data_IF_141773101133
#
_entry.id   IF_141773101133
#
_cell.length_a   1.000
_cell.length_b   1.000
_cell.length_c   1.000
_cell.angle_alpha   90.00
_cell.angle_beta   90.00
_cell.angle_gamma   90.00
#
_symmetry.space_group_name_H-M   'P 1'
#
loop_
_entity.id
_entity.type
_entity.pdbx_description
1 polymer ?
#
# COMPACT_ATOMS: atom_id res chain seq x y z
N UNK A 1 24.52 28.47 -8.25
CA UNK A 1 23.19 27.37 -8.03
C UNK A 1 22.84 26.50 -7.36
N UNK A 2 22.34 26.26 -6.34
CA UNK A 2 22.58 25.54 -5.35
C UNK A 2 21.38 24.01 -5.33
N UNK A 3 21.85 22.92 -5.74
CA UNK A 3 21.17 22.02 -6.01
C UNK A 3 20.96 21.04 -4.55
N UNK A 4 19.96 21.16 -3.70
CA UNK A 4 19.38 20.57 -2.95
C UNK A 4 19.40 18.94 -2.75
N UNK A 5 19.73 18.13 -2.62
CA UNK A 5 19.81 16.56 -2.84
C UNK A 5 19.10 16.71 -1.58
N UNK A 6 17.65 15.98 -2.38
CA UNK A 6 16.45 15.34 -1.43
C UNK A 6 16.70 13.84 -1.13
N UNK A 7 17.23 13.65 -0.01
CA UNK A 7 17.57 12.69 0.42
C UNK A 7 16.61 11.63 1.09
N UNK A 8 16.66 10.67 0.62
CA UNK A 8 15.44 9.91 1.11
C UNK A 8 15.55 9.04 2.30
N UNK A 9 14.52 8.58 2.83
CA UNK A 9 14.47 7.91 3.66
C UNK A 9 14.72 6.46 4.28
N UNK A 10 14.49 6.14 2.11
CA UNK A 10 14.92 4.56 2.06
C UNK A 10 16.24 3.92 2.19
N UNK A 11 17.36 5.03 2.23
CA UNK A 11 18.56 4.67 2.61
C UNK A 11 19.15 4.14 4.32
N UNK A 12 18.37 4.98 5.28
CA UNK A 12 18.43 4.58 6.54
C UNK A 12 17.27 3.22 7.51
N UNK A 13 16.58 2.54 6.78
CA UNK A 13 16.16 1.71 7.04
C UNK A 13 17.33 0.17 6.95
N UNK A 14 17.86 0.61 6.00
CA UNK A 14 18.77 -0.61 5.33
C UNK A 14 20.18 -1.19 6.63
N UNK A 15 20.74 0.37 6.85
CA UNK A 15 21.65 0.08 7.62
C UNK A 15 21.15 -0.01 9.13
N UNK A 16 20.06 0.28 9.36
CA UNK A 16 19.78 0.24 10.73
C UNK A 16 19.81 -1.46 11.04
N UNK A 17 18.77 -2.22 9.92
CA UNK A 17 18.82 -3.55 9.97
C UNK A 17 20.22 -4.22 10.06
N UNK A 18 21.43 -3.54 8.92
CA UNK A 18 22.89 -4.15 8.67
C UNK A 18 23.35 -3.86 9.93
N UNK A 19 23.40 -2.68 11.37
CA UNK A 19 23.67 -2.84 12.83
C UNK A 19 23.22 -3.96 13.62
N UNK A 20 21.90 -4.40 13.24
CA UNK A 20 21.67 -5.04 14.62
C UNK A 20 21.89 -6.80 13.85
N UNK A 21 22.36 -6.89 12.47
CA UNK A 21 22.97 -8.09 12.28
C UNK A 21 24.39 -8.27 12.71
N UNK A 22 25.29 -7.34 12.51
CA UNK A 22 26.41 -7.10 13.00
C UNK A 22 26.89 -7.39 14.66
N UNK A 23 25.82 -7.07 15.24
CA UNK A 23 25.25 -6.85 16.91
C UNK A 23 25.20 -8.58 17.10
N UNK A 24 24.52 -8.98 16.68
CA UNK A 24 23.88 -10.48 16.31
C UNK A 24 24.93 -11.61 16.23
N UNK A 25 25.46 -10.98 14.80
CA UNK A 25 27.15 -12.29 14.89
C UNK A 25 28.01 -11.88 15.83
N UNK A 26 28.32 -10.95 16.25
CA UNK A 26 29.26 -10.85 17.22
C UNK A 26 28.61 -11.42 18.61
N UNK A 27 27.30 -11.55 19.09
CA UNK A 27 26.99 -11.97 20.09
C UNK A 27 27.31 -13.64 19.89
N UNK A 28 26.71 -14.35 18.58
CA UNK A 28 26.76 -15.44 18.23
C UNK A 28 28.55 -16.36 18.84
N UNK A 29 29.23 -15.62 18.84
CA UNK A 29 30.68 -15.73 18.62
C UNK A 29 31.06 -15.61 20.41
N UNK A 30 30.53 -15.32 21.04
CA UNK A 30 30.55 -15.14 22.78
C UNK A 30 29.70 -16.26 23.67
N UNK A 31 28.18 -16.44 22.72
CA UNK A 31 27.58 -17.63 23.09
C UNK A 31 28.14 -19.46 22.46
N UNK A 32 28.52 -18.74 21.33
CA UNK A 32 29.54 -20.21 20.88
C UNK A 32 30.37 -20.38 21.59
N UNK A 33 31.31 -19.48 22.37
CA UNK A 33 32.57 -20.17 23.44
C UNK A 33 31.95 -20.32 24.60
N UNK A 34 31.06 -19.66 25.10
CA UNK A 34 30.01 -20.12 26.08
C UNK A 34 29.36 -21.70 26.14
N UNK A 35 28.75 -21.99 24.99
CA UNK A 35 28.42 -23.06 24.88
C UNK A 35 29.34 -23.96 24.46
N UNK A 36 30.34 -24.20 23.83
CA UNK A 36 31.40 -24.50 23.72
C UNK A 36 32.25 -25.28 25.21
N UNK A 37 32.18 -24.05 25.91
CA UNK A 37 32.81 -24.16 27.31
C UNK A 37 31.87 -24.78 28.19
N UNK A 38 30.34 -25.15 27.98
CA UNK A 38 29.45 -26.15 28.65
C UNK A 38 29.15 -27.29 27.94
N UNK A 39 30.24 -27.58 26.92
CA UNK A 39 29.42 -28.74 26.23
C UNK A 39 28.28 -29.40 25.64
N UNK A 40 27.60 -28.66 25.12
CA UNK A 40 26.87 -28.72 24.50
C UNK A 40 27.08 -29.50 23.23
N UNK A 41 25.85 -30.71 22.73
CA UNK A 41 26.01 -31.43 21.77
C UNK A 41 25.87 -30.52 20.74
N UNK A 42 26.43 -30.87 19.63
CA UNK A 42 26.17 -30.42 18.09
C UNK A 42 24.63 -29.93 17.61
N UNK A 43 24.06 -31.56 18.34
CA UNK A 43 22.45 -31.42 18.08
C UNK A 43 21.20 -30.35 18.52
N UNK A 44 21.82 -29.62 20.03
CA UNK A 44 21.17 -28.45 20.47
C UNK A 44 21.89 -27.07 19.72
N UNK A 45 23.00 -26.54 19.44
CA UNK A 45 23.05 -25.57 18.38
C UNK A 45 22.76 -25.90 17.13
N UNK A 46 22.74 -26.71 16.69
CA UNK A 46 21.65 -26.98 15.36
C UNK A 46 19.89 -26.58 15.78
N UNK A 47 19.74 -27.30 16.37
CA UNK A 47 18.29 -26.81 17.01
C UNK A 47 18.02 -25.42 17.29
N UNK A 48 18.82 -24.74 17.75
CA UNK A 48 18.48 -23.56 18.04
C UNK A 48 18.45 -22.40 16.85
N UNK A 49 19.31 -22.48 15.92
CA UNK A 49 19.45 -22.39 14.57
C UNK A 49 18.51 -22.45 13.68
N UNK A 50 17.62 -23.47 13.62
CA UNK A 50 16.72 -24.14 13.42
C UNK A 50 15.31 -22.86 13.85
N UNK A 51 15.36 -23.15 15.36
CA UNK A 51 14.45 -22.02 15.59
C UNK A 51 14.70 -20.84 15.28
N UNK A 52 15.79 -20.04 15.57
CA UNK A 52 16.25 -18.68 14.97
C UNK A 52 15.54 -18.51 13.29
N UNK A 53 15.98 -19.62 12.60
CA UNK A 53 15.28 -19.55 11.13
C UNK A 53 13.57 -19.21 10.63
N UNK A 54 13.55 -20.54 12.03
CA UNK A 54 12.01 -20.61 11.84
C UNK A 54 11.21 -19.36 12.30
N UNK A 55 11.85 -18.76 13.06
CA UNK A 55 11.69 -17.21 14.19
C UNK A 55 11.42 -16.39 12.80
N UNK A 56 12.94 -16.23 12.39
CA UNK A 56 12.90 -15.63 10.87
C UNK A 56 12.03 -15.27 9.73
N UNK A 57 11.41 -16.78 9.30
CA UNK A 57 10.87 -17.13 8.58
C UNK A 57 8.97 -16.43 8.79
N UNK A 58 8.97 -16.77 9.97
CA UNK A 58 7.46 -16.22 11.16
C UNK A 58 6.99 -14.81 10.55
N UNK A 59 8.31 -13.96 11.11
CA UNK A 59 8.54 -12.79 11.22
C UNK A 59 8.20 -12.07 9.48
N UNK A 60 9.32 -12.88 8.73
CA UNK A 60 9.05 -12.04 7.23
C UNK A 60 7.21 -12.81 6.86
N UNK A 61 6.86 -13.61 6.89
CA UNK A 61 5.65 -14.22 6.86
C UNK A 61 4.30 -13.05 7.13
N UNK A 62 4.85 -12.91 8.93
CA UNK A 62 3.60 -12.06 9.16
C UNK A 62 3.55 -10.81 8.59
N UNK A 63 4.68 -9.97 8.24
CA UNK A 63 5.50 -9.24 7.30
C UNK A 63 5.10 -8.90 6.22
N UNK A 64 5.29 -9.81 5.03
CA UNK A 64 4.55 -9.94 4.24
C UNK A 64 2.75 -10.01 3.77
N UNK A 65 2.51 -10.94 4.99
CA UNK A 65 1.36 -10.79 5.23
C UNK A 65 0.23 -9.67 5.70
N UNK A 66 0.81 -8.76 6.48
CA UNK A 66 0.40 -7.53 6.83
C UNK A 66 0.39 -6.62 5.60
N UNK A 67 1.54 -6.62 4.74
CA UNK A 67 1.70 -5.56 3.42
C UNK A 67 0.56 -6.09 2.53
N UNK A 68 0.09 -7.51 2.50
CA UNK A 68 -1.05 -7.79 1.64
C UNK A 68 -2.28 -7.65 1.91
N UNK A 69 -2.80 -7.45 3.16
CA UNK A 69 -4.00 -6.95 3.51
C UNK A 69 -4.11 -5.77 3.87
N UNK A 70 -2.73 -4.87 3.71
CA UNK A 70 -2.99 -3.56 3.50
C UNK A 70 -3.22 -2.97 1.88
N UNK A 71 -2.52 -3.71 1.24
CA UNK A 71 -2.84 -4.02 -0.49
C UNK A 71 -3.73 -3.95 -0.64
N UNK A 72 -4.59 -5.10 -0.09
CA UNK A 72 -6.11 -5.30 -0.48
C UNK A 72 -6.98 -4.58 -0.31
N UNK A 73 -6.34 -4.22 1.22
CA UNK A 73 -7.40 -2.95 2.15
C UNK A 73 -7.10 -1.88 1.12
N UNK A 74 -6.51 -1.26 0.19
CA UNK A 74 -6.36 0.18 -0.44
C UNK A 74 -6.70 -0.51 -1.76
N UNK A 75 -7.11 -1.59 -2.45
CA UNK A 75 -7.60 -2.00 -3.57
C UNK A 75 -9.32 -1.67 -2.96
N UNK A 76 -9.96 -2.22 -2.22
CA UNK A 76 -10.77 -2.15 -1.67
C UNK A 76 -11.56 -0.94 -1.94
N UNK A 77 -10.62 -0.07 -1.07
CA UNK A 77 -10.89 1.50 -0.90
C UNK A 77 -10.99 1.99 -1.96
N UNK A 78 -10.08 1.34 -3.31
CA UNK A 78 -10.25 2.26 -4.41
C UNK A 78 -11.04 2.34 -5.09
N UNK A 79 -11.42 0.52 -5.30
CA UNK A 79 -12.51 0.08 -5.48
C UNK A 79 -14.04 1.00 -5.46
N UNK A 80 -13.89 1.05 -4.11
CA UNK A 80 -15.09 1.42 -2.93
C UNK A 80 -15.29 3.00 -3.58
N UNK A 81 -14.21 3.86 -3.84
CA UNK A 81 -13.88 5.11 -3.89
C UNK A 81 -14.50 5.20 -5.31
N UNK A 82 -14.27 4.54 -6.26
CA UNK A 82 -14.79 4.65 -7.53
C UNK A 82 -16.18 4.31 -7.88
N UNK A 83 -16.97 3.67 -7.10
CA UNK A 83 -18.53 2.53 -7.25
C UNK A 83 -19.26 3.90 -5.91
N UNK A 84 -18.68 4.74 -5.18
CA UNK A 84 -19.19 5.36 -4.34
C UNK A 84 -19.83 6.88 -5.02
N UNK A 85 -19.24 7.07 -5.83
CA UNK A 85 -19.78 8.71 -6.30
C UNK A 85 -18.40 9.20 -6.85
N UNK A 86 -17.90 9.17 -7.63
CA UNK A 86 -17.90 9.65 -9.18
C UNK A 86 -19.24 9.41 -10.12
N UNK A 87 -20.50 8.92 -9.78
CA UNK A 87 -21.25 9.73 -10.43
C UNK A 87 -21.23 11.40 -11.10
N UNK A 88 -20.32 11.24 -11.87
CA UNK A 88 -19.88 12.59 -12.72
C UNK A 88 -21.02 12.32 -13.66
N UNK A 89 -21.48 10.97 -13.72
CA UNK A 89 -22.79 11.15 -14.66
C UNK A 89 -23.76 12.74 -14.67
N UNK A 90 -23.96 13.27 -15.50
CA UNK A 90 -24.72 14.60 -14.88
C UNK A 90 -25.89 14.15 -15.31
N UNK A 91 -26.64 14.10 -13.94
CA UNK A 91 -28.12 13.96 -14.29
C UNK A 91 -29.00 13.91 -14.90
N UNK A 92 -29.37 13.10 -15.56
CA UNK A 92 -30.17 12.70 -17.35
C UNK A 92 -31.16 14.11 -17.13
N UNK A 93 -31.11 14.49 -18.32
CA UNK A 93 -31.82 15.73 -18.87
C UNK A 93 -33.20 15.58 -18.65
N UNK A 94 -33.99 16.55 -17.53
CA UNK A 94 -35.02 16.74 -16.56
C UNK A 94 -36.30 17.69 -17.77
N UNK A 95 -37.14 17.33 -17.60
CA UNK A 95 -38.38 18.04 -18.30
C UNK A 95 -38.74 18.91 -16.94
N UNK A 96 -38.68 19.75 -17.14
CA UNK A 96 -38.28 21.52 -15.89
C UNK A 96 -39.29 22.68 -16.84
N UNK A 97 -39.44 23.84 -16.10
CA UNK A 97 -40.02 25.44 -16.46
C UNK A 97 -38.69 25.45 -15.79
N UNK A 98 -37.62 26.13 -16.95
CA UNK A 98 -36.06 26.86 -16.97
C UNK A 98 -36.76 28.46 -17.37
N UNK A 99 -35.46 29.04 -17.42
CA UNK A 99 -35.70 30.32 -17.79
C UNK A 99 -36.03 30.56 -19.45
N UNK A 100 -35.81 29.35 -20.06
CA UNK A 100 -36.19 29.53 -21.18
C UNK A 100 -37.82 29.01 -21.70
N UNK A 101 -38.58 28.98 -20.37
CA UNK A 101 -39.91 28.42 -20.66
C UNK A 101 -39.55 26.53 -20.27
N UNK A 102 -40.93 25.82 -20.37
CA UNK A 102 -40.85 24.44 -20.23
C UNK A 102 -39.83 23.45 -21.09
N UNK A 103 -39.19 23.13 -21.34
CA UNK A 103 -38.25 22.38 -21.80
C UNK A 103 -37.19 21.39 -21.40
N UNK A 104 -36.42 20.02 -22.31
CA UNK A 104 -35.38 19.46 -21.76
C UNK A 104 -34.67 19.98 -21.14
N UNK A 105 -34.19 20.33 -19.69
CA UNK A 105 -33.00 20.37 -19.44
C UNK A 105 -31.67 20.05 -19.00
N UNK A 106 -30.20 19.97 -19.52
CA UNK A 106 -29.25 19.40 -18.53
C UNK A 106 -29.36 19.97 -17.56
N UNK A 107 -28.40 19.27 -16.41
CA UNK A 107 -27.80 19.71 -15.02
C UNK A 107 -27.59 20.97 -14.83
N UNK A 108 -26.43 21.28 -15.85
CA UNK A 108 -26.67 23.00 -16.02
C UNK A 108 -26.98 23.90 -15.88
N UNK A 109 -28.66 23.92 -16.14
CA UNK A 109 -29.94 24.85 -16.50
C UNK A 109 -29.55 25.25 -17.94
N UNK A 110 -29.15 24.66 -19.15
CA UNK A 110 -29.29 24.70 -20.47
C UNK A 110 -30.55 24.10 -20.79
N UNK A 111 -31.03 24.66 -22.09
CA UNK A 111 -32.09 23.94 -22.60
C UNK A 111 -31.37 22.99 -23.79
N UNK A 112 -32.12 21.90 -23.70
CA UNK A 112 -31.47 21.18 -24.95
C UNK A 112 -33.04 21.27 -25.87
N UNK A 113 -32.41 22.06 -27.26
CA UNK A 113 -33.45 22.22 -28.29
C UNK A 113 -33.23 21.21 -29.73
N UNK A 114 -34.24 20.93 -29.82
CA UNK A 114 -34.22 19.90 -30.78
C UNK A 114 -33.68 20.24 -32.29
N UNK A 115 -32.58 20.24 -32.63
CA UNK A 115 -32.35 20.28 -33.70
C UNK A 115 -33.09 20.39 -34.98
N UNK A 116 -34.39 20.89 -35.64
CA UNK A 116 -35.12 20.95 -37.03
C UNK A 116 -33.90 21.13 -37.68
N UNK A 117 -33.42 20.62 -38.55
CA UNK A 117 -33.04 20.46 -40.32
C UNK A 117 -34.23 20.56 -41.21
N UNK A 118 -34.38 21.89 -41.86
CA UNK A 118 -35.06 22.27 -42.69
C UNK A 118 -35.22 21.06 -43.80
N UNK A 119 -35.63 20.14 -44.09
CA UNK A 119 -35.60 19.14 -45.26
C UNK A 119 -35.77 20.26 -46.67
N UNK A 120 -34.97 20.65 -47.62
CA UNK A 120 -35.03 21.59 -48.99
C UNK A 120 -34.98 20.88 -49.78
#
# INVERSE_FOLDING_TARGET
MNTTTRISTSERLGRTVGRGWRTYVRGERRLSNWLASKGVPVVGAAMGLWVVKLVALGVLLYTASWLALLLVAAVVAAWVARNAGLDDDPTEPEWRNGPAGFGLYTYDGFRIDPHIEDDE
#
